data_IF_151403298811
#
_entry.id   IF_151403298811
#
_cell.length_a   1.000
_cell.length_b   1.000
_cell.length_c   1.000
_cell.angle_alpha   90.00
_cell.angle_beta   90.00
_cell.angle_gamma   90.00
#
_symmetry.space_group_name_H-M   'P 1'
#
loop_
_entity.id
_entity.type
_entity.pdbx_description
1 polymer ?
#
# COMPACT_ATOMS: atom_id res chain seq x y z
N UNK A 1 -22.90 -39.93 -4.98
CA UNK A 1 -23.12 -39.62 -6.20
C UNK A 1 -23.49 -38.29 -5.87
N UNK A 2 -21.86 -37.51 -6.53
CA UNK A 2 -22.01 -36.28 -6.68
C UNK A 2 -22.94 -35.79 -7.32
N UNK A 3 -24.41 -34.83 -6.98
CA UNK A 3 -25.36 -34.91 -8.00
C UNK A 3 -24.70 -33.61 -8.88
N UNK A 4 -24.04 -33.89 -10.19
CA UNK A 4 -23.65 -33.29 -11.35
C UNK A 4 -24.58 -31.94 -11.28
N UNK A 5 -24.52 -30.68 -10.64
CA UNK A 5 -25.00 -29.53 -10.80
C UNK A 5 -24.79 -29.11 -12.69
N UNK A 6 -26.21 -29.09 -12.67
CA UNK A 6 -27.05 -28.41 -13.91
C UNK A 6 -26.42 -27.08 -14.44
N UNK A 7 -25.24 -27.01 -15.36
CA UNK A 7 -24.37 -25.67 -15.89
C UNK A 7 -25.46 -24.96 -15.92
N UNK A 8 -26.63 -25.35 -16.75
CA UNK A 8 -27.43 -24.18 -17.24
C UNK A 8 -27.89 -23.65 -16.02
N UNK A 9 -28.52 -24.12 -14.87
CA UNK A 9 -28.99 -23.76 -13.66
C UNK A 9 -27.90 -22.84 -12.46
N UNK A 10 -26.56 -23.27 -13.12
CA UNK A 10 -25.16 -22.62 -12.47
C UNK A 10 -25.16 -21.16 -13.20
N UNK A 11 -25.06 -21.25 -14.75
CA UNK A 11 -25.55 -19.83 -15.50
C UNK A 11 -26.31 -18.90 -15.03
N UNK A 12 -27.79 -19.31 -14.92
CA UNK A 12 -28.89 -18.45 -14.41
C UNK A 12 -28.79 -18.16 -13.24
N UNK A 13 -28.00 -18.81 -11.74
CA UNK A 13 -27.57 -18.00 -10.81
C UNK A 13 -26.88 -17.20 -11.06
N UNK A 14 -25.41 -17.04 -11.55
CA UNK A 14 -24.69 -15.99 -12.04
C UNK A 14 -25.01 -15.18 -12.03
N UNK A 15 -26.23 -14.66 -13.05
CA UNK A 15 -26.85 -13.85 -14.06
C UNK A 15 -27.79 -13.14 -12.82
N UNK A 16 -28.66 -13.84 -11.89
CA UNK A 16 -29.30 -13.06 -11.16
C UNK A 16 -28.57 -12.35 -10.08
N UNK A 17 -27.25 -12.95 -9.51
CA UNK A 17 -26.55 -12.55 -8.51
C UNK A 17 -25.41 -11.53 -9.56
N UNK A 18 -25.38 -11.33 -10.59
CA UNK A 18 -24.72 -10.36 -11.33
C UNK A 18 -25.36 -9.31 -11.40
N UNK A 19 -26.65 -9.49 -11.38
CA UNK A 19 -27.97 -8.16 -11.91
C UNK A 19 -28.30 -7.46 -10.42
N UNK A 20 -27.68 -7.90 -9.85
CA UNK A 20 -28.60 -7.73 -7.90
C UNK A 20 -27.44 -8.67 -6.59
N UNK A 21 -26.09 -7.90 -6.44
CA UNK A 21 -25.02 -8.54 -5.43
C UNK A 21 -25.53 -8.23 -3.93
N UNK A 22 -25.64 -7.34 -3.97
CA UNK A 22 -26.98 -7.17 -2.94
C UNK A 22 -27.68 -8.10 -1.82
N UNK A 23 -28.43 -8.92 -2.94
CA UNK A 23 -29.28 -9.33 -2.57
C UNK A 23 -28.85 -11.09 -1.90
N UNK A 24 -28.13 -11.21 -2.26
CA UNK A 24 -27.23 -12.24 -2.12
C UNK A 24 -26.11 -12.68 -0.72
N UNK A 25 -25.53 -11.95 -0.51
CA UNK A 25 -24.77 -11.49 0.55
C UNK A 25 -24.94 -10.05 1.67
N UNK A 26 -25.08 -11.08 2.88
CA UNK A 26 -25.47 -10.64 4.06
C UNK A 26 -24.15 -10.50 4.53
N UNK A 27 -23.09 -10.97 4.73
CA UNK A 27 -21.85 -11.07 5.22
C UNK A 27 -20.51 -10.58 4.36
N UNK A 28 -19.76 -10.45 5.02
CA UNK A 28 -18.40 -9.65 4.10
C UNK A 28 -17.88 -10.77 3.79
N UNK A 29 -17.86 -12.23 4.35
CA UNK A 29 -16.89 -13.49 4.70
C UNK A 29 -17.26 -14.34 3.48
N UNK A 30 -19.11 -14.37 3.25
CA UNK A 30 -19.39 -15.36 2.39
C UNK A 30 -19.21 -14.55 1.14
N UNK A 31 -19.40 -13.43 0.94
CA UNK A 31 -18.89 -12.54 -0.12
C UNK A 31 -17.80 -12.84 -0.81
N UNK A 32 -16.85 -12.27 0.16
CA UNK A 32 -15.07 -12.91 0.14
C UNK A 32 -14.95 -14.55 -0.36
N UNK A 33 -15.54 -15.23 0.11
CA UNK A 33 -15.90 -16.34 -0.26
C UNK A 33 -16.03 -17.07 -1.84
N UNK A 34 -17.16 -16.24 -2.21
CA UNK A 34 -17.49 -16.43 -3.26
C UNK A 34 -16.59 -15.80 -4.31
N UNK A 35 -16.00 -14.65 -4.42
CA UNK A 35 -15.14 -13.72 -5.17
C UNK A 35 -14.35 -14.58 -5.48
N UNK A 36 -13.35 -15.23 -4.76
CA UNK A 36 -12.36 -16.43 -4.46
C UNK A 36 -13.00 -17.46 -5.48
N UNK A 37 -13.68 -17.69 -5.24
CA UNK A 37 -14.48 -19.05 -6.22
C UNK A 37 -14.59 -19.04 -7.12
N UNK A 38 -15.23 -18.00 -7.75
CA UNK A 38 -15.88 -17.36 -9.04
C UNK A 38 -14.65 -17.38 -9.49
N UNK A 39 -13.67 -16.34 -9.38
CA UNK A 39 -12.32 -16.07 -10.12
C UNK A 39 -11.47 -17.29 -10.27
N UNK A 40 -11.69 -18.43 -9.49
CA UNK A 40 -11.00 -19.72 -9.77
C UNK A 40 -11.56 -20.50 -10.96
N UNK A 41 -13.03 -20.27 -10.47
CA UNK A 41 -14.06 -21.36 -11.54
C UNK A 41 -13.87 -20.69 -13.09
N UNK A 42 -13.94 -19.49 -13.03
CA UNK A 42 -13.35 -18.73 -14.49
C UNK A 42 -12.18 -19.19 -14.81
N UNK A 43 -11.10 -19.18 -14.31
CA UNK A 43 -9.97 -19.47 -14.80
C UNK A 43 -10.19 -20.66 -14.88
N UNK A 44 -10.33 -21.76 -14.18
CA UNK A 44 -10.83 -23.69 -14.78
C UNK A 44 -11.12 -23.78 -16.24
N UNK A 45 -12.19 -22.90 -16.52
CA UNK A 45 -12.39 -23.29 -17.51
C UNK A 45 -12.01 -22.20 -19.20
N UNK A 46 -10.98 -21.42 -18.79
CA UNK A 46 -10.59 -20.64 -19.67
C UNK A 46 -9.49 -21.57 -20.80
N UNK A 47 -9.89 -21.18 -21.88
CA UNK A 47 -9.49 -21.76 -22.91
C UNK A 47 -7.74 -21.19 -23.08
N UNK A 48 -6.85 -22.00 -23.60
CA UNK A 48 -5.25 -22.02 -23.35
C UNK A 48 -4.76 -20.21 -24.19
N UNK A 49 -5.94 -19.84 -25.40
CA UNK A 49 -5.29 -18.91 -26.04
C UNK A 49 -6.13 -17.57 -24.92
N UNK A 50 -7.39 -17.67 -24.68
CA UNK A 50 -7.91 -16.78 -23.75
C UNK A 50 -7.13 -16.56 -22.29
N UNK A 51 -6.22 -17.69 -21.75
CA UNK A 51 -5.41 -17.53 -20.39
C UNK A 51 -4.15 -16.49 -21.01
N UNK A 52 -3.52 -16.72 -22.50
CA UNK A 52 -2.47 -16.14 -23.35
C UNK A 52 -2.98 -14.47 -23.37
N UNK A 53 -4.12 -14.16 -23.83
CA UNK A 53 -4.68 -13.07 -24.14
C UNK A 53 -4.77 -12.01 -22.51
N UNK A 54 -5.63 -12.68 -21.65
CA UNK A 54 -5.38 -11.90 -20.04
C UNK A 54 -4.10 -11.84 -19.67
N UNK A 55 -2.80 -12.87 -20.21
CA UNK A 55 -1.53 -12.32 -19.43
C UNK A 55 -1.14 -11.57 -20.60
N UNK A 56 -1.26 -11.43 -21.65
CA UNK A 56 -0.09 -10.44 -22.59
C UNK A 56 -1.03 -8.80 -22.22
N UNK A 57 -2.29 -8.99 -22.35
CA UNK A 57 -3.01 -7.54 -22.12
C UNK A 57 -3.40 -7.17 -20.93
N UNK A 58 -2.56 -8.00 -20.06
CA UNK A 58 -2.69 -7.73 -18.06
C UNK A 58 -2.21 -6.14 -18.27
N UNK A 59 -1.60 -5.48 -18.69
CA UNK A 59 -1.13 -3.73 -18.33
C UNK A 59 -2.37 -2.87 -18.85
N UNK A 60 -2.84 -3.47 -19.88
CA UNK A 60 -4.07 -2.18 -20.66
C UNK A 60 -4.95 -1.73 -20.02
N UNK A 61 -5.79 -2.65 -18.69
CA UNK A 61 -6.68 -2.21 -17.44
C UNK A 61 -6.16 -0.80 -17.08
N UNK A 62 -4.75 -0.69 -16.38
CA UNK A 62 -4.42 0.48 -15.56
C UNK A 62 -3.90 1.67 -16.92
N UNK A 63 -3.14 1.45 -17.96
CA UNK A 63 -3.44 2.06 -19.35
C UNK A 63 -4.46 3.09 -19.69
N UNK A 64 -5.57 2.26 -19.69
CA UNK A 64 -6.40 2.42 -20.10
C UNK A 64 -7.30 3.63 -19.47
N UNK A 65 -7.37 3.28 -18.02
CA UNK A 65 -8.02 3.97 -16.57
C UNK A 65 -6.75 5.00 -16.81
N UNK A 66 -5.94 4.96 -16.85
CA UNK A 66 -4.99 6.12 -16.93
C UNK A 66 -5.54 7.12 -18.11
N UNK A 67 -5.68 6.94 -19.11
CA UNK A 67 -5.96 7.50 -20.37
C UNK A 67 -7.42 7.83 -20.32
N UNK A 68 -8.28 7.56 -19.66
CA UNK A 68 -9.70 7.79 -18.85
C UNK A 68 -9.26 8.77 -18.36
N UNK A 69 -8.75 9.01 -17.14
CA UNK A 69 -8.44 10.14 -16.04
C UNK A 69 -8.31 11.43 -16.85
N UNK A 70 -6.78 11.50 -17.79
CA UNK A 70 -5.93 11.89 -17.68
C UNK A 70 -6.45 12.99 -19.41
N UNK A 71 -7.42 12.07 -19.76
CA UNK A 71 -7.79 13.26 -20.81
C UNK A 71 -9.37 13.20 -20.26
N UNK A 72 -10.00 13.11 -19.70
CA UNK A 72 -11.27 13.55 -18.64
C UNK A 72 -12.33 12.52 -19.23
N UNK A 73 -11.96 11.58 -19.39
CA UNK A 73 -13.09 11.08 -20.39
C UNK A 73 -14.30 10.16 -19.06
N UNK A 74 -13.46 9.69 -17.87
CA UNK A 74 -14.59 9.60 -16.77
C UNK A 74 -15.22 10.70 -16.72
N UNK A 75 -14.79 11.61 -16.33
CA UNK A 75 -15.86 13.56 -16.27
C UNK A 75 -16.85 13.41 -17.00
N UNK A 76 -16.52 13.31 -18.10
CA UNK A 76 -17.41 13.28 -19.06
C UNK A 76 -18.68 11.98 -19.55
N UNK A 77 -18.25 11.14 -19.18
CA UNK A 77 -19.29 10.32 -18.57
C UNK A 77 -20.21 10.51 -17.16
N UNK A 78 -19.79 10.90 -16.07
CA UNK A 78 -20.18 10.99 -14.95
C UNK A 78 -21.03 12.55 -15.20
N UNK A 79 -20.87 13.20 -15.71
CA UNK A 79 -21.59 14.55 -16.10
C UNK A 79 -22.67 13.94 -16.84
N UNK A 80 -22.73 12.99 -17.34
CA UNK A 80 -23.70 12.38 -18.91
C UNK A 80 -24.29 11.16 -18.25
N UNK A 81 -25.10 10.92 -17.35
CA UNK A 81 -25.71 9.89 -16.63
C UNK A 81 -26.90 9.38 -17.70
N UNK A 82 -27.20 9.64 -17.97
CA UNK A 82 -28.02 9.16 -19.18
C UNK A 82 -27.59 8.51 -20.54
N UNK A 83 -26.47 8.74 -20.76
CA UNK A 83 -25.67 8.56 -21.78
C UNK A 83 -24.96 9.67 -22.58
N UNK A 84 -23.69 10.04 -22.69
CA UNK A 84 -22.84 11.03 -23.72
C UNK A 84 -22.88 10.08 -25.22
N UNK A 85 -22.61 11.22 -26.18
CA UNK A 85 -22.39 10.52 -27.70
C UNK A 85 -20.91 10.83 -27.39
N UNK A 86 -20.42 10.12 -28.55
CA UNK A 86 -18.97 9.38 -29.19
C UNK A 86 -18.50 11.07 -29.54
N UNK A 87 -19.26 12.04 -30.14
CA UNK A 87 -18.63 13.10 -30.48
C UNK A 87 -18.56 14.11 -29.02
N UNK A 88 -19.80 14.19 -28.53
CA UNK A 88 -19.55 15.01 -26.98
C UNK A 88 -18.01 14.78 -26.39
N UNK A 89 -18.02 13.21 -25.74
CA UNK A 89 -16.92 12.97 -25.39
C UNK A 89 -15.27 12.80 -26.43
N UNK A 90 -15.41 12.88 -27.60
CA UNK A 90 -14.48 13.03 -28.29
C UNK A 90 -13.70 14.96 -28.27
N UNK A 91 -15.18 15.58 -28.08
CA UNK A 91 -14.89 16.88 -28.02
C UNK A 91 -14.06 16.98 -26.14
N UNK A 92 -14.69 16.67 -25.79
CA UNK A 92 -14.11 16.71 -23.82
C UNK A 92 -12.69 16.38 -23.71
N UNK A 93 -12.42 15.26 -24.45
CA UNK A 93 -10.99 14.79 -24.54
C UNK A 93 -9.81 14.71 -25.32
N UNK A 94 -10.63 15.51 -26.08
CA UNK A 94 -9.74 16.12 -27.26
C UNK A 94 -8.79 14.92 -28.25
N UNK A 95 -9.50 14.03 -28.09
CA UNK A 95 -9.54 13.16 -28.81
C UNK A 95 -9.75 12.58 -30.08
N UNK A 96 -8.65 11.78 -31.22
CA UNK A 96 -9.52 11.68 -32.53
C UNK A 96 -10.54 10.62 -32.14
N UNK A 97 -11.35 10.67 -32.61
CA UNK A 97 -12.81 10.09 -32.80
C UNK A 97 -12.70 8.63 -32.55
N UNK A 98 -12.00 8.00 -33.68
CA UNK A 98 -11.49 5.96 -33.89
C UNK A 98 -10.82 5.82 -33.08
N UNK A 99 -9.48 6.54 -32.23
CA UNK A 99 -9.01 6.73 -31.35
C UNK A 99 -9.36 6.27 -30.09
N UNK A 100 -10.24 7.18 -29.87
CA UNK A 100 -11.60 7.07 -28.61
C UNK A 100 -12.26 6.43 -28.57
N UNK A 101 -13.26 6.12 -29.93
CA UNK A 101 -13.32 4.68 -29.97
C UNK A 101 -13.14 2.87 -29.52
N UNK A 102 -11.97 3.41 -29.85
CA UNK A 102 -10.80 1.97 -29.66
C UNK A 102 -10.85 1.97 -28.12
N UNK A 103 -10.29 3.08 -27.33
CA UNK A 103 -10.52 3.04 -25.48
C UNK A 103 -11.80 2.93 -24.86
N UNK A 104 -12.86 3.55 -25.93
CA UNK A 104 -14.03 3.30 -25.48
C UNK A 104 -14.28 1.66 -25.16
N UNK A 105 -14.59 0.93 -26.27
CA UNK A 105 -14.35 -0.02 -26.38
C UNK A 105 -13.87 -0.97 -25.49
N UNK A 106 -11.90 -0.99 -25.11
CA UNK A 106 -11.64 -1.46 -24.00
C UNK A 106 -12.10 -0.62 -23.44
N UNK A 107 -12.44 0.17 -22.41
CA UNK A 107 -12.83 0.71 -21.10
C UNK A 107 -14.47 -0.19 -20.95
N UNK A 108 -15.24 -0.44 -22.15
CA UNK A 108 -16.35 -1.22 -21.86
C UNK A 108 -16.17 -2.35 -21.42
N UNK A 109 -15.29 -3.23 -22.06
CA UNK A 109 -14.82 -4.48 -21.63
C UNK A 109 -14.33 -4.58 -20.16
N UNK A 110 -13.94 -3.45 -19.92
CA UNK A 110 -13.35 -3.57 -18.30
C UNK A 110 -14.25 -3.33 -17.30
N UNK A 111 -15.62 -3.21 -18.07
CA UNK A 111 -16.93 -2.27 -17.25
C UNK A 111 -16.87 -1.00 -16.56
N UNK A 112 -15.50 0.00 -16.72
CA UNK A 112 -15.09 1.06 -16.71
C UNK A 112 -16.43 2.12 -17.63
N UNK A 113 -17.01 1.77 -18.16
CA UNK A 113 -18.12 2.43 -19.14
C UNK A 113 -18.63 1.57 -20.14
N UNK A 114 -20.26 1.87 -20.23
CA UNK A 114 -21.28 1.04 -20.84
C UNK A 114 -21.35 1.66 -22.09
N UNK A 115 -21.53 0.86 -23.57
CA UNK A 115 -22.07 1.64 -23.80
C UNK A 115 -23.60 1.27 -24.40
N UNK A 116 -24.14 1.72 -24.24
CA UNK A 116 -25.83 1.57 -23.40
C UNK A 116 -26.38 1.44 -25.35
N UNK A 117 -26.48 2.18 -26.30
CA UNK A 117 -26.96 2.37 -27.58
C UNK A 117 -25.68 2.59 -28.44
N UNK A 118 -25.75 2.02 -29.81
CA UNK A 118 -24.50 2.61 -30.68
C UNK A 118 -24.02 3.63 -30.58
N UNK A 119 -23.18 3.94 -29.88
CA UNK A 119 -21.86 5.15 -29.92
C UNK A 119 -22.66 5.91 -28.84
N UNK A 120 -23.44 5.70 -28.01
CA UNK A 120 -23.95 6.11 -26.16
C UNK A 120 -22.99 5.56 -25.20
N UNK A 121 -22.72 6.35 -24.59
CA UNK A 121 -21.82 5.68 -23.39
C UNK A 121 -22.30 6.35 -21.89
N UNK A 122 -22.43 5.36 -21.03
CA UNK A 122 -22.63 5.73 -19.76
C UNK A 122 -21.46 5.32 -18.69
N UNK A 123 -21.53 6.31 -18.10
CA UNK A 123 -20.87 5.83 -16.68
C UNK A 123 -21.62 4.59 -16.09
N UNK A 124 -20.27 3.63 -15.19
CA UNK A 124 -20.67 2.81 -14.53
C UNK A 124 -20.41 3.18 -12.95
N UNK A 125 -20.58 1.98 -11.91
CA UNK A 125 -19.71 2.23 -10.36
C UNK A 125 -18.80 2.30 -10.49
N UNK A 126 -17.83 1.75 -11.91
CA UNK A 126 -16.40 1.75 -11.54
C UNK A 126 -16.05 2.70 -12.47
N UNK A 127 -16.93 3.78 -12.97
CA UNK A 127 -16.12 5.51 -13.76
C UNK A 127 -15.85 6.15 -12.69
N UNK A 128 -17.42 6.20 -11.67
CA UNK A 128 -17.30 6.73 -10.09
C UNK A 128 -16.40 6.71 -9.06
N UNK A 129 -15.98 5.12 -9.12
CA UNK A 129 -14.96 5.20 -8.44
C UNK A 129 -13.43 5.61 -8.11
N UNK A 130 -12.89 5.19 -9.92
CA UNK A 130 -12.24 6.18 -10.29
C UNK A 130 -12.00 7.71 -10.50
N UNK A 131 -13.13 8.29 -10.27
CA UNK A 131 -13.19 9.59 -10.22
C UNK A 131 -12.81 9.90 -8.22
N UNK A 132 -12.95 9.10 -7.58
CA UNK A 132 -12.51 9.23 -6.10
C UNK A 132 -10.68 9.57 -6.03
N UNK A 133 -10.85 10.34 -5.10
CA UNK A 133 -9.08 11.09 -4.75
C UNK A 133 -8.49 9.67 -4.64
N UNK A 134 -8.77 8.82 -4.09
CA UNK A 134 -7.86 7.84 -3.55
C UNK A 134 -7.81 6.31 -4.70
N UNK A 135 -8.95 6.28 -5.64
CA UNK A 135 -8.16 5.73 -6.68
C UNK A 135 -7.61 6.32 -8.18
N UNK A 136 -8.33 7.59 -8.06
CA UNK A 136 -7.64 8.34 -9.12
C UNK A 136 -6.02 8.21 -8.92
N UNK A 137 -5.49 9.03 -7.42
CA UNK A 137 -4.08 8.89 -6.79
C UNK A 137 -3.80 7.28 -7.34
N UNK A 138 -4.36 6.28 -7.32
CA UNK A 138 -3.38 5.20 -7.19
C UNK A 138 -3.74 4.63 -8.88
N UNK A 139 -4.01 4.96 -9.70
CA UNK A 139 -4.09 4.74 -10.86
C UNK A 139 -3.09 5.44 -11.23
N UNK A 140 -2.91 6.63 -11.30
CA UNK A 140 -1.56 7.69 -11.71
C UNK A 140 -0.47 7.01 -10.91
N UNK A 141 -0.18 6.63 -9.51
CA UNK A 141 0.84 6.39 -8.92
C UNK A 141 1.26 4.61 -9.62
N UNK A 142 0.26 3.50 -9.34
CA UNK A 142 0.74 2.64 -10.34
C UNK A 142 1.03 2.67 -11.60
N UNK A 143 0.80 3.50 -12.68
CA UNK A 143 0.57 3.88 -13.59
C UNK A 143 2.27 4.60 -14.60
N UNK A 144 2.36 5.68 -13.65
CA UNK A 144 3.27 6.69 -14.03
C UNK A 144 4.97 6.27 -12.74
N UNK A 145 4.80 6.08 -11.85
CA UNK A 145 6.09 5.59 -11.04
C UNK A 145 6.08 3.92 -10.97
N UNK A 146 4.73 3.06 -10.67
CA UNK A 146 5.59 1.70 -10.36
C UNK A 146 5.73 0.97 -12.30
N UNK A 147 4.89 0.84 -12.67
CA UNK A 147 4.66 0.28 -13.93
C UNK A 147 6.27 0.53 -14.98
N UNK A 148 6.68 1.21 -15.30
CA UNK A 148 7.91 1.22 -15.74
C UNK A 148 8.97 0.42 -15.01
N UNK A 149 8.72 0.62 -13.64
CA UNK A 149 9.95 -0.08 -12.76
C UNK A 149 9.56 -1.76 -13.22
N UNK A 150 8.41 -2.54 -13.26
CA UNK A 150 7.79 -3.74 -13.71
C UNK A 150 8.13 -4.24 -14.81
N UNK A 151 8.33 -3.17 -15.81
CA UNK A 151 8.65 -3.65 -17.09
C UNK A 151 10.28 -3.75 -17.11
N UNK A 152 11.10 -3.32 -16.60
CA UNK A 152 12.39 -3.26 -16.13
C UNK A 152 13.19 -4.03 -15.11
N UNK A 153 12.44 -4.97 -14.37
CA UNK A 153 12.34 -5.67 -13.35
C UNK A 153 13.40 -6.68 -13.88
N UNK A 154 13.27 -7.43 -14.93
CA UNK A 154 14.17 -8.50 -15.61
C UNK A 154 15.51 -8.40 -16.13
N UNK A 155 15.23 -6.69 -16.06
CA UNK A 155 16.86 -6.51 -16.55
C UNK A 155 17.73 -6.52 -15.39
N UNK A 156 17.41 -6.43 -14.08
CA UNK A 156 17.85 -5.95 -13.01
C UNK A 156 18.42 -7.24 -11.80
N UNK A 157 17.31 -8.41 -12.36
CA UNK A 157 17.56 -9.44 -11.50
C UNK A 157 19.27 -10.24 -11.31
N UNK A 158 19.44 -10.27 -12.82
CA UNK A 158 20.79 -11.32 -13.18
C UNK A 158 21.68 -10.28 -12.53
N UNK A 159 22.48 -9.30 -12.48
CA UNK A 159 23.41 -8.21 -12.49
C UNK A 159 23.05 -6.92 -11.28
N UNK A 160 22.53 -7.78 -9.91
CA UNK A 160 22.94 -6.98 -8.97
C UNK A 160 23.87 -5.54 -8.68
N UNK A 161 23.98 -4.62 -9.73
CA UNK A 161 24.63 -3.66 -9.69
C UNK A 161 24.47 -2.73 -8.45
N UNK A 162 25.40 -2.85 -7.51
CA UNK A 162 24.68 -1.61 -6.06
C UNK A 162 24.06 -0.58 -6.81
N UNK A 163 22.95 0.28 -6.21
CA UNK A 163 22.00 1.29 -6.61
C UNK A 163 21.63 1.53 -7.89
N UNK A 164 21.69 -0.04 -8.53
CA UNK A 164 21.05 -0.02 -9.80
C UNK A 164 19.46 -0.84 -9.43
N UNK A 165 18.57 -0.02 -9.32
CA UNK A 165 17.11 -0.39 -9.48
C UNK A 165 16.60 -0.45 -10.71
N UNK A 166 15.23 -1.22 -10.39
CA UNK A 166 14.29 -1.77 -12.14
C UNK A 166 13.81 -0.05 -12.32
N UNK A 167 13.68 0.81 -10.68
CA UNK A 167 12.76 1.85 -11.17
C UNK A 167 13.43 2.62 -12.27
N UNK A 168 15.26 2.96 -11.31
CA UNK A 168 16.04 4.01 -12.39
C UNK A 168 16.24 3.38 -13.59
N UNK A 169 15.88 2.15 -13.95
CA UNK A 169 16.21 1.54 -15.27
C UNK A 169 15.20 1.95 -16.01
N UNK A 170 13.34 1.60 -15.37
CA UNK A 170 12.21 1.69 -15.68
C UNK A 170 11.80 3.47 -16.30
N UNK A 171 12.52 4.52 -15.36
CA UNK A 171 12.04 5.78 -15.83
C UNK A 171 13.36 6.71 -16.20
N UNK A 172 14.42 6.01 -16.92
CA UNK A 172 15.45 6.24 -17.28
C UNK A 172 16.46 7.27 -16.66
N UNK A 173 16.08 6.84 -15.21
CA UNK A 173 17.49 7.92 -14.15
C UNK A 173 17.93 7.65 -13.50
N UNK A 174 19.06 8.37 -13.22
CA UNK A 174 19.71 7.71 -12.09
C UNK A 174 19.69 8.18 -10.31
N UNK A 175 18.35 9.09 -10.22
CA UNK A 175 18.31 9.45 -9.23
C UNK A 175 17.30 8.17 -8.38
N UNK A 176 17.18 7.83 -7.24
CA UNK A 176 16.06 7.08 -6.45
C UNK A 176 15.09 7.58 -6.56
N UNK A 177 13.87 6.54 -6.34
CA UNK A 177 12.30 7.06 -6.26
C UNK A 177 11.98 8.41 -5.56
N UNK A 178 11.98 8.42 -4.12
CA UNK A 178 12.11 9.98 -3.58
C UNK A 178 12.72 10.97 -4.22
N UNK A 179 13.86 10.92 -4.61
CA UNK A 179 14.74 12.21 -4.95
C UNK A 179 14.10 12.70 -6.39
N UNK A 180 13.75 11.66 -7.01
CA UNK A 180 12.65 11.80 -8.79
C UNK A 180 11.49 12.50 -8.96
N UNK A 181 10.86 11.76 -7.35
CA UNK A 181 9.29 12.73 -7.25
C UNK A 181 9.47 14.35 -6.57
N UNK A 182 10.51 14.65 -6.40
CA UNK A 182 10.86 15.92 -6.03
C UNK A 182 10.78 16.87 -7.54
N UNK A 183 11.36 16.64 -8.95
CA UNK A 183 10.92 17.19 -9.58
C UNK A 183 9.85 16.64 -10.57
N UNK A 184 8.57 15.96 -9.84
CA UNK A 184 7.84 15.53 -10.25
C UNK A 184 6.62 15.85 -9.59
N UNK A 185 6.15 16.61 -9.41
CA UNK A 185 5.30 17.57 -8.63
C UNK A 185 3.73 16.38 -8.70
N UNK A 186 3.37 16.25 -9.67
CA UNK A 186 2.06 15.21 -10.16
C UNK A 186 2.20 14.02 -9.82
N UNK A 187 3.21 13.25 -10.07
CA UNK A 187 3.53 12.39 -9.49
C UNK A 187 3.35 11.90 -7.69
N UNK A 188 4.10 12.75 -6.96
CA UNK A 188 4.72 12.99 -6.16
C UNK A 188 3.07 13.51 -4.95
N UNK A 189 2.43 14.65 -5.65
CA UNK A 189 1.02 14.48 -4.72
C UNK A 189 0.67 12.97 -4.66
N UNK A 190 0.32 12.42 -6.51
CA UNK A 190 -0.82 11.01 -5.78
C UNK A 190 0.02 10.47 -5.04
N UNK A 191 1.06 10.02 -5.38
CA UNK A 191 2.09 9.06 -4.37
C UNK A 191 1.97 9.60 -2.62
N UNK A 192 1.72 10.65 -1.91
CA UNK A 192 1.96 11.22 -0.91
C UNK A 192 0.02 11.06 -0.33
N UNK A 193 -0.95 11.72 -1.77
CA UNK A 193 -2.34 11.25 -0.85
C UNK A 193 -2.68 10.04 -0.81
N UNK A 194 -2.19 8.78 -2.26
CA UNK A 194 -2.97 7.36 -2.36
C UNK A 194 -2.07 6.82 -0.80
N UNK A 195 -0.72 7.06 -0.29
CA UNK A 195 -0.26 6.24 0.96
C UNK A 195 -0.71 7.04 1.97
N UNK A 196 -1.67 8.07 1.91
CA UNK A 196 -2.31 8.19 3.11
C UNK A 196 -3.69 8.05 3.04
N UNK A 197 -4.40 7.86 2.02
CA UNK A 197 -5.77 7.30 1.97
C UNK A 197 -5.84 5.83 2.12
N UNK A 198 -4.91 5.11 1.36
CA UNK A 198 -5.19 3.14 1.61
C UNK A 198 -5.04 2.76 2.52
N UNK A 199 -4.76 3.29 3.55
CA UNK A 199 -4.98 2.69 5.27
C UNK A 199 -6.05 2.99 5.94
N UNK A 200 -6.98 4.16 5.54
CA UNK A 200 -7.76 4.99 6.53
C UNK A 200 -8.82 4.05 6.58
N UNK A 201 -9.42 3.15 6.54
CA UNK A 201 -10.80 2.46 6.34
C UNK A 201 -10.33 1.03 7.01
N UNK A 202 -8.54 0.58 7.32
CA UNK A 202 -8.34 -0.50 7.80
C UNK A 202 -8.02 -0.82 8.97
N UNK A 203 -7.58 -1.80 10.23
CA UNK A 203 -7.18 -1.25 11.41
C UNK A 203 -6.23 -1.09 11.14
N UNK A 204 -5.11 -0.70 12.60
CA UNK A 204 -4.18 0.03 12.49
C UNK A 204 -3.30 -0.60 14.23
N UNK A 205 -2.61 -0.15 13.88
CA UNK A 205 -1.05 -0.13 15.06
C UNK A 205 -2.22 -0.15 16.67
N UNK A 206 -2.62 0.99 16.64
CA UNK A 206 -3.71 1.22 17.85
C UNK A 206 -4.81 0.25 18.41
N UNK A 207 -4.93 -0.49 17.15
CA UNK A 207 -6.12 -1.71 17.56
C UNK A 207 -5.24 -2.57 18.28
N UNK A 208 -4.02 -3.02 18.42
CA UNK A 208 -3.42 -4.05 18.67
C UNK A 208 -2.41 -3.48 19.96
N UNK A 209 -2.09 -2.55 20.33
CA UNK A 209 -1.25 -1.65 21.07
C UNK A 209 -2.35 -0.67 22.10
N UNK A 210 -2.80 -1.08 23.50
CA UNK A 210 -3.26 -0.36 24.17
C UNK A 210 -2.20 0.66 24.81
N UNK A 211 -1.87 1.91 24.14
CA UNK A 211 -0.76 2.81 23.91
C UNK A 211 -0.41 3.01 25.36
N UNK A 212 -1.82 3.37 25.61
CA UNK A 212 -2.56 4.21 27.06
C UNK A 212 -1.57 3.59 28.72
N UNK A 213 -1.94 2.52 28.56
CA UNK A 213 -2.02 1.31 29.60
C UNK A 213 -0.77 0.68 29.42
N UNK A 214 0.24 0.56 28.11
CA UNK A 214 1.35 -0.57 28.06
C UNK A 214 1.92 0.53 28.09
N UNK A 215 2.51 1.32 26.89
CA UNK A 215 3.40 2.50 26.67
C UNK A 215 3.53 3.70 27.81
N UNK A 216 2.55 4.24 27.95
CA UNK A 216 2.18 5.41 29.00
C UNK A 216 1.47 5.35 29.97
N UNK A 217 1.52 4.09 30.86
CA UNK A 217 1.45 4.09 32.39
C UNK A 217 1.75 4.79 33.36
N UNK A 218 3.37 4.88 33.23
CA UNK A 218 3.94 5.43 34.06
C UNK A 218 4.89 6.56 33.53
N UNK A 219 4.29 7.33 32.46
CA UNK A 219 4.80 9.09 31.79
C UNK A 219 5.27 9.56 32.30
N UNK A 220 5.43 10.59 32.92
CA UNK A 220 5.49 12.09 33.71
C UNK A 220 5.09 13.03 32.41
N UNK A 221 4.67 14.17 32.48
CA UNK A 221 4.79 15.37 31.47
C UNK A 221 6.03 15.59 30.49
N UNK A 222 7.37 15.62 30.99
CA UNK A 222 8.45 16.13 30.83
C UNK A 222 8.78 14.70 29.63
N UNK A 223 8.43 13.56 29.85
CA UNK A 223 9.28 12.37 29.31
C UNK A 223 8.54 12.50 27.77
N UNK A 224 9.65 11.80 27.28
CA UNK A 224 8.79 11.80 25.69
C UNK A 224 8.42 10.69 26.01
N UNK A 225 7.17 10.17 25.52
CA UNK A 225 6.43 9.01 25.14
C UNK A 225 6.27 8.61 23.53
N UNK A 226 6.31 8.94 22.57
CA UNK A 226 6.08 8.92 21.65
C UNK A 226 7.23 9.16 20.09
N UNK A 227 8.22 9.16 19.69
CA UNK A 227 8.92 9.25 18.47
C UNK A 227 8.59 8.87 17.28
N UNK A 228 7.42 8.85 16.32
CA UNK A 228 7.63 9.07 15.03
C UNK A 228 8.91 9.33 14.35
N UNK A 229 9.19 8.12 13.59
CA UNK A 229 11.03 8.33 13.07
C UNK A 229 10.73 8.08 11.22
N UNK A 230 10.38 8.78 10.54
CA UNK A 230 10.35 9.23 9.34
C UNK A 230 8.97 9.13 9.17
N UNK A 231 8.21 9.89 9.74
CA UNK A 231 6.30 9.83 10.36
C UNK A 231 6.09 11.15 9.48
N UNK A 232 6.28 10.94 8.05
CA UNK A 232 5.77 11.85 7.34
C UNK A 232 5.35 13.39 7.72
N UNK A 233 4.16 13.35 7.37
CA UNK A 233 3.27 14.04 7.93
C UNK A 233 2.59 14.29 9.17
N UNK A 234 3.03 13.16 9.85
CA UNK A 234 2.89 12.72 11.23
C UNK A 234 1.26 12.80 11.70
N UNK A 235 0.80 11.67 10.38
CA UNK A 235 -0.42 11.20 10.82
C UNK A 235 -0.71 10.32 11.78
N UNK A 236 0.22 9.22 12.41
CA UNK A 236 0.31 8.44 13.27
C UNK A 236 0.43 9.27 14.55
N UNK A 237 1.15 10.54 14.71
CA UNK A 237 1.31 11.30 15.76
C UNK A 237 -0.21 11.95 15.72
N UNK A 238 -0.89 12.09 14.91
CA UNK A 238 -2.53 12.63 15.25
C UNK A 238 -3.33 11.65 15.57
N UNK A 239 -3.29 10.39 14.66
CA UNK A 239 -4.13 9.61 15.37
C UNK A 239 -3.52 8.91 16.58
N UNK A 240 -2.79 9.08 17.50
CA UNK A 240 -2.21 8.97 18.86
C UNK A 240 -3.02 10.12 19.34
N UNK A 241 -2.83 10.99 18.81
CA UNK A 241 -3.91 12.36 19.93
C UNK A 241 -5.07 11.78 19.34
N UNK A 242 -5.53 11.75 18.47
CA UNK A 242 -6.84 11.66 18.82
C UNK A 242 -7.75 10.63 19.15
N UNK A 243 -6.93 9.71 19.72
CA UNK A 243 -7.26 8.41 20.38
C UNK A 243 -7.70 8.47 21.55
N UNK A 244 -6.27 9.07 22.09
CA UNK A 244 -5.59 9.69 23.53
C UNK A 244 -5.66 11.23 23.60
N UNK A 245 -6.51 12.10 23.98
CA UNK A 245 -6.43 13.40 23.65
C UNK A 245 -5.74 13.71 25.21
N UNK A 246 -5.77 13.31 26.13
CA UNK A 246 -4.81 13.48 27.72
C UNK A 246 -3.45 12.62 27.48
N UNK A 247 -3.23 12.08 26.72
CA UNK A 247 -2.00 11.20 27.00
C UNK A 247 -0.93 12.55 27.48
N UNK A 248 -0.30 11.61 28.65
CA UNK A 248 0.86 12.62 28.83
C UNK A 248 2.19 12.11 28.54
N UNK A 249 3.16 13.03 28.21
CA UNK A 249 4.42 13.14 27.97
C UNK A 249 4.51 14.05 26.16
N UNK A 250 5.44 14.10 26.08
CA UNK A 250 5.79 14.75 24.66
C UNK A 250 5.62 13.41 23.93
N UNK A 251 5.28 14.12 22.01
CA UNK A 251 5.21 13.37 21.14
C UNK A 251 6.15 14.24 20.07
N UNK A 252 7.08 13.36 19.37
CA UNK A 252 8.06 13.89 18.66
C UNK A 252 7.73 13.25 17.10
N UNK A 253 7.73 14.49 16.33
CA UNK A 253 7.69 13.59 14.68
C UNK A 253 9.29 13.97 14.43
N UNK A 254 9.57 13.06 13.78
CA UNK A 254 10.80 12.99 13.33
C UNK A 254 10.85 12.61 11.55
N UNK A 255 11.61 14.03 10.91
CA UNK A 255 11.48 13.17 9.40
C UNK A 255 12.72 14.22 8.62
N UNK A 256 12.97 14.22 7.33
CA UNK A 256 13.64 15.05 6.77
C UNK A 256 12.89 16.80 6.59
N UNK A 257 13.76 17.61 6.82
CA UNK A 257 13.26 19.03 6.97
C UNK A 257 11.89 19.51 5.63
N UNK A 258 12.64 19.00 4.48
CA UNK A 258 11.70 19.08 3.41
C UNK A 258 10.04 18.90 3.82
N UNK A 259 10.15 17.37 4.29
CA UNK A 259 9.00 16.64 4.43
C UNK A 259 8.23 17.77 5.90
N UNK A 260 9.12 17.79 6.90
CA UNK A 260 8.33 18.84 7.98
C UNK A 260 7.88 19.70 7.69
N UNK A 261 8.37 20.49 6.57
CA UNK A 261 7.88 21.50 6.32
C UNK A 261 6.29 21.45 5.45
N UNK A 262 5.86 20.88 5.51
CA UNK A 262 4.53 19.91 5.13
C UNK A 262 3.51 19.21 6.26
N UNK A 263 4.56 19.10 7.54
CA UNK A 263 3.35 18.17 8.41
C UNK A 263 2.55 18.85 9.16
N UNK A 264 1.48 18.25 9.20
CA UNK A 264 -0.44 18.34 10.16
C UNK A 264 -0.17 19.49 11.37
N UNK A 265 -0.58 20.24 11.04
CA UNK A 265 -0.26 21.35 12.67
C UNK A 265 -1.35 20.57 13.83
N UNK A 266 -0.45 20.00 14.57
CA UNK A 266 -1.09 18.99 15.48
C UNK A 266 -1.22 19.69 16.84
N UNK A 267 -1.78 19.53 17.89
CA UNK A 267 -1.45 20.50 19.00
C UNK A 267 -0.87 19.58 19.98
N UNK A 268 0.19 20.16 20.21
CA UNK A 268 1.24 19.39 21.15
C UNK A 268 2.19 18.10 20.79
N UNK A 269 2.16 18.34 18.97
CA UNK A 269 3.12 17.74 18.86
C UNK A 269 4.49 18.11 18.29
N UNK A 270 5.72 17.82 18.99
CA UNK A 270 6.81 18.66 18.05
C UNK A 270 7.62 18.18 16.89
N UNK A 271 7.82 18.93 15.91
CA UNK A 271 8.68 18.75 14.96
C UNK A 271 10.12 18.37 15.05
N UNK A 272 11.34 17.81 14.62
CA UNK A 272 12.48 17.18 14.54
C UNK A 272 13.29 16.79 13.92
N UNK A 273 13.44 17.62 12.62
CA UNK A 273 14.56 17.48 11.74
C UNK A 273 15.70 16.07 12.04
N UNK A 274 15.66 15.21 11.06
CA UNK A 274 16.12 13.78 11.67
C UNK A 274 16.61 12.92 10.54
N UNK A 275 18.00 12.86 10.33
CA UNK A 275 18.35 11.76 9.44
C UNK A 275 18.08 9.93 10.27
N UNK A 276 17.48 9.23 9.69
CA UNK A 276 17.08 7.77 10.63
C UNK A 276 18.46 7.29 10.18
N UNK A 277 19.48 7.91 9.34
CA UNK A 277 20.76 6.48 9.09
C UNK A 277 22.08 7.36 10.13
N UNK A 278 21.27 8.23 10.98
CA UNK A 278 22.54 8.36 11.71
C UNK A 278 21.71 7.92 13.38
N UNK A 279 22.93 8.69 14.21
CA UNK A 279 22.33 7.96 15.81
C UNK A 279 20.85 8.68 16.43
N UNK A 280 20.09 8.00 16.69
CA UNK A 280 18.72 8.51 17.07
C UNK A 280 18.88 9.41 18.67
N UNK A 281 18.87 10.73 17.99
CA UNK A 281 19.09 12.10 19.17
C UNK A 281 17.82 11.93 20.27
N UNK A 282 17.08 11.65 20.68
CA UNK A 282 15.91 11.10 21.46
C UNK A 282 16.25 10.38 22.16
N UNK A 283 16.93 10.06 23.04
CA UNK A 283 17.27 9.21 24.03
C UNK A 283 15.72 8.48 25.09
N UNK A 284 15.69 7.33 25.60
CA UNK A 284 14.84 6.79 26.48
C UNK A 284 13.16 7.15 26.42
N UNK A 285 13.03 7.69 24.94
CA UNK A 285 11.61 7.30 24.69
C UNK A 285 11.08 6.60 25.13
N UNK A 286 9.98 6.01 25.47
CA UNK A 286 9.06 4.80 25.88
C UNK A 286 8.77 4.16 24.31
N UNK A 287 8.44 4.60 23.33
CA UNK A 287 8.47 4.46 22.30
C UNK A 287 9.03 4.73 21.01
N UNK A 288 10.18 4.31 20.22
CA UNK A 288 10.12 4.50 19.05
C UNK A 288 9.66 3.77 17.77
N UNK A 289 8.47 4.94 17.33
CA UNK A 289 7.70 4.08 16.12
C UNK A 289 8.30 4.24 14.68
N UNK A 290 8.68 3.18 14.03
CA UNK A 290 9.18 3.39 12.52
C UNK A 290 7.51 2.34 11.81
N UNK A 291 6.95 3.27 10.34
CA UNK A 291 5.81 2.39 9.80
C UNK A 291 6.35 3.06 8.48
N UNK A 292 6.52 1.48 7.65
CA UNK A 292 6.76 1.29 6.38
C UNK A 292 7.82 1.93 5.86
N UNK A 293 9.21 2.07 6.91
CA UNK A 293 10.32 2.40 6.98
C UNK A 293 11.20 1.15 5.92
N UNK A 294 11.20 0.08 6.75
CA UNK A 294 12.65 -0.75 6.77
C UNK A 294 11.68 -1.86 5.48
N UNK A 295 10.81 -2.02 5.35
CA UNK A 295 10.62 -2.80 3.96
C UNK A 295 10.86 -1.73 2.45
N UNK A 296 11.46 -0.71 2.57
CA UNK A 296 12.36 0.68 1.54
C UNK A 296 13.38 0.39 1.64
N UNK A 297 14.21 -0.43 2.67
CA UNK A 297 15.48 -1.04 2.50
C UNK A 297 15.95 -2.39 2.70
N UNK A 298 17.36 -2.75 1.79
CA UNK A 298 17.90 -3.63 1.84
C UNK A 298 18.40 -4.12 3.46
N UNK A 299 18.83 -5.79 3.56
CA UNK A 299 18.94 -5.77 4.95
C UNK A 299 20.25 -5.59 5.77
N UNK A 300 21.26 -5.25 5.01
CA UNK A 300 22.55 -4.17 5.94
C UNK A 300 21.87 -2.81 5.70
N UNK A 301 21.09 -2.10 5.05
CA UNK A 301 20.67 -0.59 5.60
C UNK A 301 19.96 -0.88 6.50
N UNK A 302 19.07 -1.95 6.63
CA UNK A 302 17.80 -1.74 8.05
C UNK A 302 18.60 -2.41 8.73
N UNK A 303 19.43 -2.94 9.24
CA UNK A 303 20.15 -3.21 10.17
C UNK A 303 21.38 -1.99 11.05
N UNK A 304 21.53 -1.60 9.84
CA UNK A 304 22.28 0.02 10.12
C UNK A 304 20.87 1.19 11.21
N UNK A 305 20.30 1.20 10.34
CA UNK A 305 19.09 2.16 10.49
C UNK A 305 18.80 1.68 12.24
N UNK A 306 18.46 0.29 12.27
CA UNK A 306 18.10 -0.39 13.95
C UNK A 306 18.88 -0.23 14.59
N UNK A 307 20.50 -0.17 14.28
CA UNK A 307 21.71 0.07 15.17
C UNK A 307 21.95 1.20 15.48
N UNK A 308 21.13 2.45 14.34
CA UNK A 308 21.21 3.91 14.99
C UNK A 308 20.14 4.07 16.81
N UNK A 309 19.84 3.46 16.79
CA UNK A 309 18.77 3.06 17.97
C UNK A 309 19.32 2.93 19.22
N UNK A 310 20.08 1.63 18.99
CA UNK A 310 20.28 1.23 20.30
C UNK A 310 20.77 2.46 21.47
N UNK A 311 21.53 3.03 21.05
CA UNK A 311 22.06 4.08 22.42
C UNK A 311 20.68 4.59 23.23
N UNK A 312 19.92 4.93 22.49
CA UNK A 312 18.66 5.52 22.64
C UNK A 312 17.56 4.47 23.45
N UNK A 313 17.50 3.17 23.06
CA UNK A 313 17.22 1.78 24.37
C UNK A 313 17.61 1.82 25.02
N UNK A 314 18.89 2.34 25.64
CA UNK A 314 19.92 1.67 26.85
C UNK A 314 19.23 2.03 27.75
N UNK A 315 18.87 3.08 28.21
CA UNK A 315 19.14 3.68 29.79
C UNK A 315 17.69 3.06 30.58
N UNK A 316 16.61 3.33 29.31
CA UNK A 316 15.30 2.95 29.89
C UNK A 316 14.71 1.48 29.85
N UNK A 317 14.52 0.56 30.57
CA UNK A 317 14.05 -0.83 30.83
C UNK A 317 12.69 -0.85 29.98
N UNK A 318 12.03 0.41 29.54
CA UNK A 318 10.85 -0.02 29.15
C UNK A 318 10.49 1.13 27.99
N UNK A 319 11.61 1.20 27.67
CA UNK A 319 11.94 1.61 26.37
C UNK A 319 11.62 0.50 24.88
N UNK A 320 10.89 0.62 24.09
CA UNK A 320 11.12 0.05 22.77
C UNK A 320 10.65 0.48 21.37
N UNK A 321 11.21 -0.49 21.25
CA UNK A 321 11.00 -0.04 19.29
C UNK A 321 10.03 -0.69 18.36
N UNK A 322 8.73 -0.12 17.75
CA UNK A 322 7.76 -0.57 17.63
C UNK A 322 7.78 -0.22 15.88
N UNK A 323 8.08 -1.70 15.13
CA UNK A 323 8.27 -1.58 13.68
C UNK A 323 7.28 -2.08 13.02
N UNK A 324 5.85 -1.09 12.49
CA UNK A 324 4.54 -1.19 11.72
C UNK A 324 5.21 -1.60 10.37
N UNK A 325 5.28 -2.66 10.25
CA UNK A 325 5.72 -3.47 8.70
C UNK A 325 4.42 -4.58 7.99
N UNK A 326 4.69 -5.08 6.76
CA UNK A 326 4.25 -6.53 6.52
C UNK A 326 5.79 -7.27 7.72
N UNK A 327 4.58 -8.58 8.42
CA UNK A 327 5.28 -9.82 8.92
C UNK A 327 4.48 -11.22 8.23
N UNK A 328 5.27 -11.03 6.94
CA UNK A 328 4.86 -12.37 6.30
C UNK A 328 4.91 -13.81 7.45
N UNK A 329 3.90 -14.99 7.04
CA UNK A 329 3.91 -16.04 7.57
C UNK A 329 4.81 -16.73 7.22
N UNK A 330 5.88 -17.77 8.18
CA UNK A 330 7.34 -18.89 7.65
C UNK A 330 6.42 -19.70 6.64
N UNK A 331 5.47 -20.44 7.08
CA UNK A 331 4.88 -21.07 6.35
C UNK A 331 3.89 -20.68 5.18
N UNK A 332 4.31 -20.82 3.81
CA UNK A 332 3.69 -20.21 2.84
C UNK A 332 1.92 -20.48 2.70
N UNK A 333 1.33 -19.29 2.94
CA UNK A 333 0.00 -19.92 2.72
C UNK A 333 -0.44 -20.48 1.47
N UNK A 334 -1.66 -20.68 1.38
CA UNK A 334 -2.33 -21.11 -0.17
C UNK A 334 -2.46 -19.68 -0.72
N UNK A 335 -2.01 -19.83 -2.19
CA UNK A 335 -1.89 -18.76 -2.96
C UNK A 335 -3.49 -18.32 -3.24
N UNK A 336 -4.47 -18.66 -2.68
CA UNK A 336 -5.93 -18.87 -2.95
C UNK A 336 -6.64 -18.22 -1.26
N UNK A 337 -5.36 -18.12 -0.53
CA UNK A 337 -5.77 -17.51 0.90
C UNK A 337 -5.69 -16.31 0.73
N UNK A 338 -6.63 -15.01 1.32
CA UNK A 338 -7.08 -13.44 1.48
C UNK A 338 -5.67 -13.36 1.49
N UNK A 339 -5.64 -11.98 0.27
CA UNK A 339 -4.29 -11.10 0.84
C UNK A 339 -3.16 -11.29 0.76
N UNK A 340 -3.10 -12.84 0.26
CA UNK A 340 -1.46 -13.68 -0.40
C UNK A 340 -1.07 -12.68 -1.76
N UNK A 341 -2.17 -12.59 -3.00
CA UNK A 341 -2.12 -11.81 -3.73
C UNK A 341 -1.38 -10.67 -3.62
N UNK A 342 -1.79 -9.86 -2.99
CA UNK A 342 -1.51 -8.36 -2.46
C UNK A 342 -0.18 -8.43 -1.95
N UNK A 343 0.27 -9.27 -1.22
CA UNK A 343 1.60 -9.07 -0.34
C UNK A 343 2.84 -9.34 -1.02
N UNK A 344 2.01 -10.58 -2.20
CA UNK A 344 3.30 -10.80 -3.23
C UNK A 344 3.47 -10.18 -4.28
N UNK A 345 2.59 -9.10 -4.62
CA UNK A 345 2.04 -8.33 -5.73
C UNK A 345 3.18 -7.03 -5.06
N UNK A 346 3.00 -7.02 -3.77
CA UNK A 346 3.76 -5.59 -2.55
C UNK A 346 5.34 -6.16 -2.55
N UNK A 347 5.56 -7.27 -2.51
CA UNK A 347 7.32 -7.69 -2.16
C UNK A 347 7.68 -7.56 -3.55
N UNK A 348 7.13 -7.57 -4.66
CA UNK A 348 7.54 -7.77 -6.30
C UNK A 348 7.79 -6.10 -6.45
N UNK A 349 6.76 -5.20 -6.05
CA UNK A 349 6.90 -3.56 -6.25
C UNK A 349 8.15 -3.14 -5.36
N UNK A 350 8.09 -3.58 -4.22
CA UNK A 350 9.37 -3.25 -3.16
C UNK A 350 10.63 -3.54 -3.91
N UNK A 351 11.11 -4.93 -3.97
CA UNK A 351 11.68 -5.37 -5.14
C UNK A 351 12.28 -4.39 -6.65
N UNK A 352 11.27 -4.08 -7.53
CA UNK A 352 11.37 -3.52 -8.22
C UNK A 352 11.97 -1.79 -8.18
N UNK A 353 10.90 -0.95 -6.85
CA UNK A 353 11.03 0.48 -6.60
C UNK A 353 12.85 0.49 -5.99
N UNK A 354 12.61 -0.50 -5.24
CA UNK A 354 13.87 0.23 -4.17
C UNK A 354 14.72 -1.01 -3.98
N UNK A 355 14.87 -2.22 -4.44
CA UNK A 355 15.51 -3.44 -4.44
C UNK A 355 15.36 -4.34 -2.96
N UNK A 356 14.20 -3.67 -2.39
CA UNK A 356 13.92 -4.08 -1.52
C UNK A 356 13.05 -5.70 -1.22
N UNK A 357 12.07 -5.74 0.09
CA UNK A 357 11.26 -6.79 -0.23
C UNK A 357 10.20 -6.77 1.61
N UNK A 358 9.36 -7.32 1.09
CA UNK A 358 8.56 -7.54 2.43
C UNK A 358 9.25 -8.99 3.27
N UNK A 359 8.95 -9.34 4.00
CA UNK A 359 10.15 -10.38 5.37
C UNK A 359 8.95 -10.64 5.97
N UNK A 360 9.67 -12.42 6.10
CA UNK A 360 8.77 -13.22 6.84
C UNK A 360 9.10 -13.17 8.71
N UNK A 361 8.48 -13.72 9.38
CA UNK A 361 8.49 -13.46 10.45
C UNK A 361 10.12 -13.98 10.83
N UNK A 362 10.50 -14.73 10.44
CA UNK A 362 11.71 -15.62 11.07
C UNK A 362 13.17 -14.46 10.73
N UNK A 363 12.79 -13.88 9.27
CA UNK A 363 13.75 -13.01 8.30
C UNK A 363 13.60 -11.97 9.37
N UNK A 364 12.74 -11.35 9.54
CA UNK A 364 12.46 -10.09 11.10
C UNK A 364 13.18 -10.79 12.36
N UNK A 365 13.03 -11.51 12.71
CA UNK A 365 13.59 -12.02 13.89
C UNK A 365 14.87 -11.94 14.13
N UNK A 366 15.74 -13.05 12.42
CA UNK A 366 17.15 -12.45 12.73
C UNK A 366 17.37 -11.31 12.28
N UNK A 367 16.86 -10.52 11.57
CA UNK A 367 17.26 -9.33 11.40
C UNK A 367 17.60 -8.02 12.70
N UNK A 368 16.66 -8.62 13.37
CA UNK A 368 16.70 -7.49 14.90
C UNK A 368 18.24 -8.26 15.81
N UNK A 369 17.99 -9.41 15.52
CA UNK A 369 19.51 -10.04 16.11
C UNK A 369 20.68 -9.77 15.64
N UNK A 370 20.76 -9.56 14.15
CA UNK A 370 21.62 -9.10 13.56
C UNK A 370 21.99 -7.73 13.94
N UNK A 371 20.72 -6.92 14.15
CA UNK A 371 21.04 -5.01 14.47
C UNK A 371 21.03 -5.37 16.76
N UNK A 372 21.33 -6.24 17.38
CA UNK A 372 21.51 -6.24 18.51
C UNK A 372 20.18 -6.31 18.97
N UNK A 373 19.19 -6.34 18.78
CA UNK A 373 17.79 -6.04 19.26
C UNK A 373 17.47 -7.62 19.44
N UNK A 374 15.87 -7.91 20.52
CA UNK A 374 15.65 -9.17 20.65
C UNK A 374 14.01 -8.55 20.40
N UNK A 375 13.04 -9.55 19.51
CA UNK A 375 11.61 -9.66 19.51
C UNK A 375 10.79 -9.72 20.77
N UNK A 376 9.99 -8.72 21.18
CA UNK A 376 9.37 -9.19 22.84
C UNK A 376 8.13 -9.72 22.28
N UNK A 377 7.59 -9.33 20.87
CA UNK A 377 6.08 -10.02 20.49
C UNK A 377 5.97 -9.58 19.13
N UNK A 378 5.40 -10.03 18.37
CA UNK A 378 4.60 -9.27 17.09
C UNK A 378 3.00 -9.75 16.91
N UNK A 379 2.70 -8.33 16.70
CA UNK A 379 0.83 -8.35 16.80
C UNK A 379 0.15 -7.99 15.26
N UNK A 380 -0.14 -8.71 14.43
CA UNK A 380 -0.94 -8.94 13.32
C UNK A 380 -2.23 -7.85 13.70
N UNK A 381 -2.62 -7.08 12.61
CA UNK A 381 -3.56 -6.19 12.85
C UNK A 381 -4.42 -5.91 12.01
N UNK A 382 -4.05 -6.66 10.35
CA UNK A 382 -4.90 -6.38 9.21
C UNK A 382 -5.09 -8.32 8.68
N UNK A 383 -5.50 -8.68 7.53
CA UNK A 383 -5.68 -9.58 6.77
C UNK A 383 -4.49 -9.93 5.69
N UNK A 384 -3.59 -8.20 5.45
CA UNK A 384 -2.60 -8.42 4.47
C UNK A 384 -1.74 -8.46 4.76
N UNK A 385 -0.84 -9.15 6.30
CA UNK A 385 0.13 -9.44 7.15
C UNK A 385 0.80 -7.95 7.83
N UNK A 386 -0.30 -6.80 7.51
CA UNK A 386 0.32 -5.84 8.36
C UNK A 386 0.63 -6.06 9.96
N UNK A 387 1.46 -5.89 10.11
CA UNK A 387 2.04 -6.33 11.57
C UNK A 387 2.83 -5.17 12.65
N UNK A 388 2.81 -4.93 13.75
CA UNK A 388 3.77 -3.96 14.72
C UNK A 388 4.38 -5.20 15.40
N UNK A 389 6.17 -5.15 15.15
CA UNK A 389 7.04 -6.04 15.43
C UNK A 389 7.51 -5.14 17.07
N UNK A 390 7.17 -5.29 18.12
CA UNK A 390 7.63 -4.61 19.21
C UNK A 390 9.16 -5.30 19.90
N UNK A 391 9.83 -4.60 19.44
CA UNK A 391 11.62 -5.23 19.88
C UNK A 391 11.65 -3.80 20.79
N UNK A 392 12.91 -4.70 21.61
CA UNK A 392 13.51 -4.13 22.70
C UNK A 392 15.72 -4.56 22.50
N UNK A 393 15.99 -3.53 23.00
CA UNK A 393 17.97 -4.07 23.23
C UNK A 393 18.30 -5.04 23.68
N UNK A 394 18.95 -6.32 23.39
CA UNK A 394 19.53 -7.18 24.25
C UNK A 394 20.29 -7.22 25.03
N UNK A 395 19.69 -7.44 26.37
CA UNK A 395 20.79 -7.28 27.06
C UNK A 395 21.96 -8.38 27.64
N UNK A 396 22.69 -8.19 26.99
CA UNK A 396 24.09 -8.87 27.08
C UNK A 396 23.93 -9.65 28.43
N UNK A 397 23.75 -10.54 28.42
CA UNK A 397 24.13 -11.34 30.16
C UNK A 397 25.83 -11.07 30.01
N UNK A 398 25.91 -10.21 31.41
CA UNK A 398 27.23 -10.06 31.58
C UNK A 398 28.30 -11.45 32.14
N UNK A 399 27.54 -12.47 31.90
CA UNK A 399 28.02 -13.57 32.70
C UNK A 399 27.91 -15.30 31.52
N UNK A 400 29.20 -14.61 30.76
CA UNK A 400 29.67 -16.18 30.18
C UNK A 400 31.55 -15.91 29.79
#
# INVERSE_FOLDING_TARGET
MTSQANPQALIEQLRLLTADPAAYFQDDVQKRDFQKLARQAATAVEEPFETMQRLVYGPLPLVTARIGQDRGIFDALAKSPEGAALDDVAQASGLPKGVLESVLDYLCTQGMALESQPGIYKPTSLTHMLLVPLFNDAVTHFHDNCLPAFYALNNVLDSPEQGKTAFKVGQHSEEDFYTWMETHPVQQGAFHRFMEAQFAALPTWLDVVSFDTEVAADVQPEDVVFVDVGGGNGSQCAALKKLFPSLPGRIILQDRPAVLSKALQVPGMETMAHDFLTEQPIHNARAYYLRQILHNYDDPTCIHILQMHLPALQHNPSSRLYIDDKVLPDAKPPASAPGVEYTAALSLAMKAMFDAQERREKHWRWLLDQAGLEVVEIRRFTRFDDAVVVARRRVQDQWR
#
